data_IF_079751969057
#
_entry.id   IF_079751969057
#
_cell.length_a   1.000
_cell.length_b   1.000
_cell.length_c   1.000
_cell.angle_alpha   90.00
_cell.angle_beta   90.00
_cell.angle_gamma   90.00
#
_symmetry.space_group_name_H-M   'P 1'
#
loop_
_entity.id
_entity.type
_entity.pdbx_description
1 polymer ?
#
# COMPACT_ATOMS: atom_id res chain seq x y z
N UNK A 1 -7.76 0.79 21.15
CA UNK A 1 -8.02 -0.35 20.19
C UNK A 1 -6.69 0.40 19.29
N UNK A 2 -5.06 0.01 19.34
CA UNK A 2 -4.03 0.39 18.36
C UNK A 2 -4.60 0.11 17.40
N UNK A 3 -5.05 0.92 16.32
CA UNK A 3 -4.99 0.40 14.77
C UNK A 3 -3.79 -0.14 14.31
N UNK A 4 -3.99 -1.53 13.89
CA UNK A 4 -2.98 -2.65 13.01
C UNK A 4 -2.59 -1.15 12.02
N UNK A 5 -1.68 -0.89 12.12
CA UNK A 5 -0.94 -0.39 11.03
C UNK A 5 0.30 -2.02 10.22
N UNK A 6 -0.60 -2.05 9.16
CA UNK A 6 -0.07 -3.09 8.44
C UNK A 6 1.42 -2.09 7.56
N UNK A 7 2.51 -2.44 8.21
CA UNK A 7 4.19 -2.23 7.56
C UNK A 7 4.66 -3.65 6.89
N UNK A 8 3.80 -4.55 6.85
CA UNK A 8 3.98 -5.50 5.93
C UNK A 8 3.14 -6.66 5.51
N UNK A 9 3.35 -7.26 4.38
CA UNK A 9 2.11 -8.06 4.23
C UNK A 9 2.91 -8.68 2.56
N UNK A 10 1.84 -10.10 2.88
CA UNK A 10 2.48 -11.08 1.55
C UNK A 10 2.12 -10.40 0.20
N UNK A 11 2.60 -10.38 -0.69
CA UNK A 11 2.74 -10.16 -2.53
C UNK A 11 1.21 -10.52 -2.46
N UNK A 12 0.73 -10.19 -3.50
CA UNK A 12 -1.10 -10.50 -4.06
C UNK A 12 -1.86 -9.96 -2.53
N UNK A 13 -1.60 -9.04 -1.56
CA UNK A 13 -2.57 -8.94 -0.72
C UNK A 13 -3.05 -7.88 -0.69
N UNK A 14 -4.58 -7.78 -0.74
CA UNK A 14 -5.10 -6.13 -0.44
C UNK A 14 -4.99 -5.63 1.07
N UNK A 15 -4.58 -4.63 0.94
CA UNK A 15 -4.21 -3.08 2.19
C UNK A 15 -5.07 -2.46 2.02
N UNK A 16 -5.51 -1.61 3.19
CA UNK A 16 -5.94 -0.45 3.50
C UNK A 16 -5.03 0.52 3.75
N UNK A 17 -5.06 1.73 2.63
CA UNK A 17 -4.24 3.05 3.47
C UNK A 17 -5.08 3.32 4.02
N UNK A 18 -4.95 3.65 5.60
CA UNK A 18 -5.52 4.61 6.15
C UNK A 18 -5.19 6.44 6.13
N UNK A 19 -5.98 7.40 5.67
CA UNK A 19 -5.15 8.20 5.82
C UNK A 19 -6.51 9.64 5.43
N UNK A 20 -6.03 10.87 5.21
CA UNK A 20 -6.70 11.50 4.50
C UNK A 20 -6.06 12.80 3.00
N UNK A 21 -7.14 13.31 2.81
CA UNK A 21 -6.55 14.14 1.37
C UNK A 21 -6.31 12.84 0.18
N UNK A 22 -6.94 11.72 -0.31
CA UNK A 22 -7.08 11.23 -0.94
C UNK A 22 -8.30 12.18 -2.17
N UNK A 23 -7.63 11.77 -3.35
CA UNK A 23 -8.92 12.33 -4.29
C UNK A 23 -10.13 10.88 -4.51
N UNK A 24 -11.35 11.23 -4.26
CA UNK A 24 -12.30 10.32 -4.61
C UNK A 24 -12.20 9.77 -6.15
N UNK A 25 -11.34 10.07 -7.03
CA UNK A 25 -10.84 9.92 -8.56
C UNK A 25 -10.13 8.43 -8.16
N UNK A 26 -9.82 7.39 -8.84
CA UNK A 26 -8.80 6.14 -8.57
C UNK A 26 -7.52 6.83 -9.18
N UNK A 27 -7.86 7.69 -10.46
CA UNK A 27 -6.52 7.80 -11.69
C UNK A 27 -5.49 9.03 -11.13
N UNK A 28 -6.63 9.51 -9.85
CA UNK A 28 -5.77 10.94 -9.19
C UNK A 28 -4.82 10.16 -8.13
N UNK A 29 -5.00 9.14 -7.62
CA UNK A 29 -4.41 8.83 -6.28
C UNK A 29 -3.08 7.76 -6.96
N UNK A 30 -1.62 8.25 -6.74
CA UNK A 30 -0.68 7.80 -7.26
C UNK A 30 0.12 6.50 -5.99
N UNK A 31 0.34 5.82 -6.24
CA UNK A 31 0.90 4.87 -4.74
C UNK A 31 1.96 3.78 -5.27
N UNK A 32 3.07 4.17 -4.94
CA UNK A 32 4.42 3.55 -5.23
C UNK A 32 4.92 2.71 -4.21
N UNK A 33 5.38 1.56 -4.76
CA UNK A 33 6.21 0.65 -3.51
C UNK A 33 7.35 0.37 -4.41
N UNK A 34 8.69 1.76 -3.74
CA UNK A 34 9.77 1.53 -3.95
C UNK A 34 9.63 2.31 -5.33
N UNK A 35 9.92 1.56 -6.38
CA UNK A 35 10.25 1.88 -8.25
C UNK A 35 8.81 1.48 -8.88
N UNK A 36 7.89 0.55 -8.18
CA UNK A 36 6.83 -0.12 -8.98
C UNK A 36 5.66 0.53 -8.23
N UNK A 37 4.86 0.87 -9.29
CA UNK A 37 3.11 1.27 -9.25
C UNK A 37 2.51 0.49 -8.76
N UNK A 38 1.69 0.49 -7.74
CA UNK A 38 0.66 -0.12 -7.29
C UNK A 38 -0.78 -0.27 -7.25
N UNK A 39 -1.48 -0.97 -8.00
CA UNK A 39 -2.55 -1.44 -8.68
C UNK A 39 -4.06 -0.89 -7.58
N UNK A 40 -4.21 -0.05 -7.49
CA UNK A 40 -5.92 0.63 -6.98
C UNK A 40 -6.53 -0.27 -6.73
N UNK A 41 -7.40 -0.71 -6.11
CA UNK A 41 -8.75 -1.43 -6.52
C UNK A 41 -10.02 -0.54 -5.87
N UNK A 42 -10.19 0.42 -4.70
CA UNK A 42 -10.80 0.87 -4.60
C UNK A 42 -9.77 2.57 -3.67
N UNK A 43 -11.29 3.44 -3.81
CA UNK A 43 -10.82 4.78 -3.28
C UNK A 43 -12.05 5.20 -2.14
N UNK A 44 -11.85 5.80 -1.25
CA UNK A 44 -12.94 6.07 -0.05
C UNK A 44 -12.46 7.35 0.96
N UNK A 45 -13.32 8.06 1.46
CA UNK A 45 -12.83 9.46 1.71
C UNK A 45 -11.91 9.37 2.72
N UNK A 46 -11.08 8.08 3.56
CA UNK A 46 -10.33 8.36 4.70
C UNK A 46 -9.66 7.12 4.08
N UNK A 47 -9.67 6.27 2.84
CA UNK A 47 -8.76 5.12 2.67
C UNK A 47 -8.87 4.68 1.15
N UNK A 48 -7.40 4.30 0.96
CA UNK A 48 -7.03 3.42 -0.09
C UNK A 48 -6.76 1.82 0.05
N UNK A 49 -7.61 1.29 -1.08
CA UNK A 49 -7.33 -0.16 -1.09
C UNK A 49 -6.17 -0.45 -2.51
N UNK A 50 -5.55 -0.77 -1.99
CA UNK A 50 -4.22 -1.80 -3.01
C UNK A 50 -3.77 -2.67 -2.82
N UNK A 51 -3.37 -3.78 -3.74
CA UNK A 51 -3.02 -4.52 -3.96
C UNK A 51 -1.26 -4.80 -4.14
N UNK A 52 -0.77 -5.08 -3.02
CA UNK A 52 0.64 -5.40 -2.75
C UNK A 52 1.14 -5.93 -3.78
N UNK A 53 1.94 -5.86 -4.90
CA UNK A 53 2.46 -5.80 -5.95
C UNK A 53 3.81 -5.93 -5.92
N UNK A 54 5.46 -6.43 -6.34
CA UNK A 54 6.44 -6.60 -5.96
C UNK A 54 7.30 -7.63 -5.60
N UNK A 55 8.61 -6.97 -5.83
CA UNK A 55 9.50 -8.20 -5.20
C UNK A 55 9.90 -8.46 -3.86
N UNK A 56 9.09 -10.27 -3.28
CA UNK A 56 9.72 -10.41 -1.97
C UNK A 56 11.10 -10.05 -1.65
N UNK A 57 11.14 -9.12 -0.86
CA UNK A 57 12.57 -8.78 -0.57
C UNK A 57 12.52 -8.35 1.60
N UNK A 58 12.80 -9.07 2.01
CA UNK A 58 13.13 -8.64 3.77
C UNK A 58 13.73 -7.00 4.39
N UNK A 59 14.26 -6.66 3.14
CA UNK A 59 14.42 -5.23 3.56
C UNK A 59 13.41 -4.18 3.45
N UNK A 60 13.23 -3.43 4.30
CA UNK A 60 11.86 -2.88 3.79
C UNK A 60 12.14 -1.58 2.67
N UNK A 61 10.83 -2.14 1.55
CA UNK A 61 10.33 -1.03 0.55
C UNK A 61 10.35 0.44 0.87
N UNK A 62 10.38 1.47 0.73
CA UNK A 62 9.19 2.54 1.18
C UNK A 62 8.00 2.73 -0.15
N UNK A 63 6.93 2.49 1.01
CA UNK A 63 5.73 3.03 0.42
C UNK A 63 5.22 4.66 0.12
N UNK A 64 5.19 4.67 -0.58
CA UNK A 64 4.83 6.28 -1.13
C UNK A 64 3.21 6.75 -1.64
N UNK A 65 2.62 7.66 -0.96
CA UNK A 65 1.64 7.88 -1.78
C UNK A 65 1.45 9.39 -1.86
N UNK A 66 1.12 9.87 -3.27
CA UNK A 66 0.92 11.07 -3.85
C UNK A 66 -0.28 11.54 -3.97
N UNK A 67 -0.51 12.41 -3.87
CA UNK A 67 -2.04 13.13 -3.83
C UNK A 67 -1.63 14.32 -3.89
N UNK A 68 -3.02 14.97 -4.97
CA UNK A 68 -2.85 16.77 -5.44
C UNK A 68 -2.52 17.48 -3.93
N UNK A 69 -2.80 17.06 -2.45
CA UNK A 69 -2.57 17.74 -1.30
C UNK A 69 -0.90 17.81 -1.11
N UNK A 70 -0.24 16.37 -1.82
CA UNK A 70 1.05 16.63 -0.96
C UNK A 70 1.33 15.00 -0.85
N UNK A 71 2.46 14.54 -0.60
CA UNK A 71 3.11 12.62 -0.60
C UNK A 71 3.50 12.61 0.84
N UNK A 72 3.03 11.15 0.99
CA UNK A 72 3.35 10.68 2.30
C UNK A 72 4.34 9.64 1.75
N UNK A 73 5.16 8.71 3.11
CA UNK A 73 5.75 7.83 2.87
C UNK A 73 6.14 7.02 4.35
N UNK A 74 6.32 5.50 4.05
CA UNK A 74 6.77 4.43 5.24
C UNK A 74 7.42 3.92 4.85
N UNK A 75 7.97 2.85 5.42
CA UNK A 75 8.42 1.64 5.36
C UNK A 75 7.87 0.55 5.15
N UNK A 76 7.69 -0.49 4.34
CA UNK A 76 7.00 -1.23 4.00
C UNK A 76 7.76 -2.31 3.67
N UNK A 77 7.56 -3.87 4.42
CA UNK A 77 7.68 -4.98 3.94
C UNK A 77 7.35 -5.87 2.98
N UNK A 78 7.79 -6.73 2.06
CA UNK A 78 6.74 -7.52 0.86
C UNK A 78 7.17 -8.90 1.88
N UNK A 79 6.42 -9.57 2.06
CA UNK A 79 6.65 -10.84 2.27
C UNK A 79 5.95 -12.06 1.33
N UNK A 80 6.75 -12.87 1.35
CA UNK A 80 6.24 -14.18 0.25
C UNK A 80 5.11 -14.27 0.40
N UNK A 81 3.84 -14.59 -0.34
CA UNK A 81 2.60 -15.37 -0.23
C UNK A 81 2.60 -16.35 0.57
N UNK A 82 2.19 -16.39 1.42
CA UNK A 82 2.92 -17.60 2.64
C UNK A 82 2.13 -18.62 1.62
N UNK A 83 2.73 -19.55 1.10
CA UNK A 83 2.70 -21.47 0.84
C UNK A 83 2.17 -21.40 2.28
N UNK A 84 0.62 -22.01 2.32
CA UNK A 84 -0.17 -22.71 3.22
C UNK A 84 0.51 -23.82 3.37
N UNK A 85 1.51 -24.32 3.38
CA UNK A 85 2.24 -25.74 3.81
C UNK A 85 2.70 -25.92 5.28
N UNK A 86 2.06 -26.01 5.95
CA UNK A 86 1.53 -27.79 6.26
C UNK A 86 0.89 -27.70 7.77
#
# INVERSE_FOLDING_TARGET
NPGLAIFKAPVGSEIALVGTGFSPELNENNIWLGDQSLVITSVGPGAVTVVVDGVVDPDPVRLTIGTDWGEDSIEFVVEPLMDSTK
#
